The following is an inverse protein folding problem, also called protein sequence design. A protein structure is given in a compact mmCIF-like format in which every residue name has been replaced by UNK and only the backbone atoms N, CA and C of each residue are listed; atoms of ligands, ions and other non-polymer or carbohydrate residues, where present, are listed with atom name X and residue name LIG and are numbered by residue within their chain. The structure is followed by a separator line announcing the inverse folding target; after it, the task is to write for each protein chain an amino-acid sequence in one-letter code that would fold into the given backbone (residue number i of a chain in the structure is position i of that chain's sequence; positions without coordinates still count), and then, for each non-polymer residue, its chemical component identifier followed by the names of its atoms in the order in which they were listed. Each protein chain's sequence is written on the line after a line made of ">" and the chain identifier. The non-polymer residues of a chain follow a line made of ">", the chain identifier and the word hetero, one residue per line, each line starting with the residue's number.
data_IF_386791385635
#
_entry.id   IF_386791385635
#
_cell.length_a   1.000
_cell.length_b   1.000
_cell.length_c   1.000
_cell.angle_alpha   90.00
_cell.angle_beta   90.00
_cell.angle_gamma   90.00
#
_symmetry.space_group_name_H-M   'P 1'
#
loop_
_entity.id
_entity.type
_entity.pdbx_description
1 polymer ?
#
# COMPACT_ATOMS: atom_id res chain seq x y z
N UNK A 1 -6.83 14.74 -9.31
CA UNK A 1 -6.36 16.25 -8.84
C UNK A 1 -4.69 16.23 -8.52
N UNK A 2 -3.89 16.28 -9.85
CA UNK A 2 -2.68 15.81 -9.95
C UNK A 2 -1.59 16.67 -9.19
N UNK A 3 -0.86 16.21 -8.09
CA UNK A 3 0.00 17.56 -7.65
C UNK A 3 0.25 17.87 -6.25
N UNK A 4 -0.32 16.76 -5.58
CA UNK A 4 -0.08 17.35 -3.85
C UNK A 4 -0.10 15.86 -3.57
N UNK A 5 1.11 15.51 -2.81
CA UNK A 5 1.88 14.58 -1.69
C UNK A 5 0.73 13.81 -0.80
N UNK A 6 0.71 12.29 -1.07
CA UNK A 6 -0.09 12.05 0.38
C UNK A 6 -0.09 11.99 1.55
N UNK A 7 1.01 13.10 1.93
CA UNK A 7 1.08 13.40 3.09
C UNK A 7 0.93 14.77 3.46
N UNK A 8 0.19 15.38 2.34
CA UNK A 8 -0.27 16.60 2.31
C UNK A 8 -1.50 16.47 2.73
N UNK A 9 -2.27 16.85 3.80
CA UNK A 9 -3.83 16.82 3.85
C UNK A 9 -4.31 17.42 2.93
N UNK A 10 -5.54 16.89 2.24
CA UNK A 10 -6.37 17.86 1.59
C UNK A 10 -7.83 18.48 1.80
N UNK A 11 -7.94 18.17 3.02
CA UNK A 11 -9.28 18.73 3.44
C UNK A 11 -9.35 20.16 3.73
N UNK A 12 -10.49 20.30 3.49
CA UNK A 12 -10.97 21.94 2.57
C UNK A 12 -10.77 22.69 3.95
N UNK A 13 -10.03 22.54 4.84
CA UNK A 13 -9.78 23.20 6.39
C UNK A 13 -7.94 23.71 6.02
N UNK A 14 -7.34 23.23 5.38
CA UNK A 14 -6.07 22.94 5.12
C UNK A 14 -5.04 23.83 5.80
N UNK A 15 -5.20 23.27 6.84
CA UNK A 15 -4.36 24.09 8.11
C UNK A 15 -2.87 24.28 7.74
N UNK A 16 -1.79 23.77 7.36
CA UNK A 16 -0.86 23.88 6.80
C UNK A 16 -0.73 24.35 6.03
N UNK A 17 0.51 25.04 5.13
CA UNK A 17 0.63 25.53 3.65
C UNK A 17 1.29 24.30 3.38
N UNK A 18 0.61 23.81 2.45
CA UNK A 18 1.34 22.53 1.20
C UNK A 18 2.82 23.04 0.57
N UNK A 19 3.15 21.81 0.23
CA UNK A 19 4.92 22.01 -0.34
C UNK A 19 4.45 22.42 -1.86
N UNK A 20 3.40 22.16 -2.44
CA UNK A 20 2.69 22.85 -3.82
C UNK A 20 2.57 24.89 -3.74
N UNK A 21 1.86 25.16 -2.96
CA UNK A 21 1.53 26.52 -2.30
C UNK A 21 3.18 27.21 -2.08
N UNK A 22 3.81 26.56 -1.12
CA UNK A 22 5.03 26.73 -0.66
C UNK A 22 6.55 26.88 -2.32
N UNK A 23 6.01 26.39 -2.56
CA UNK A 23 6.60 26.55 -4.30
C UNK A 23 6.65 27.18 -5.08
N UNK A 24 4.77 27.77 -4.90
CA UNK A 24 4.74 28.87 -5.16
C UNK A 24 5.25 30.40 -4.67
N UNK A 25 4.93 30.45 -3.86
CA UNK A 25 4.98 31.57 -2.91
C UNK A 25 6.77 32.24 -3.25
N UNK A 26 7.62 30.71 -2.97
CA UNK A 26 8.95 30.66 -2.81
C UNK A 26 9.42 31.12 -4.65
N UNK A 27 9.27 30.75 -5.60
CA UNK A 27 9.23 30.98 -7.19
C UNK A 27 8.75 32.87 -6.89
N UNK A 28 8.11 33.04 -6.10
CA UNK A 28 7.28 34.45 -6.31
C UNK A 28 8.58 35.66 -5.50
N UNK A 29 9.15 34.89 -4.67
CA UNK A 29 9.84 35.84 -3.96
C UNK A 29 9.04 36.05 -2.58
N UNK A 30 8.05 35.37 -2.55
CA UNK A 30 7.37 35.96 -1.10
C UNK A 30 7.46 34.85 -0.03
N UNK A 31 7.34 35.43 1.43
CA UNK A 31 7.41 34.87 2.67
C UNK A 31 6.14 34.85 3.02
N UNK A 32 4.90 33.93 3.26
CA UNK A 32 4.01 33.75 4.13
C UNK A 32 3.54 33.25 5.74
N UNK A 33 3.36 33.90 6.26
CA UNK A 33 3.21 33.54 7.63
C UNK A 33 2.07 31.96 7.44
N UNK A 34 1.93 31.01 8.45
CA UNK A 34 1.31 30.24 8.68
C UNK A 34 -0.12 30.76 9.11
N UNK A 35 -0.30 31.77 9.95
CA UNK A 35 -1.52 32.56 10.42
C UNK A 35 -2.07 33.19 9.16
N UNK A 36 -1.48 34.16 8.25
CA UNK A 36 -1.77 34.90 6.95
C UNK A 36 -2.12 33.84 6.10
N UNK A 37 -1.83 32.67 6.01
CA UNK A 37 -2.37 31.47 5.26
C UNK A 37 -3.85 31.13 5.91
N UNK A 38 -3.49 30.83 7.04
CA UNK A 38 -4.53 30.09 7.43
C UNK A 38 -5.88 31.35 7.76
N UNK A 39 -5.55 32.87 7.19
CA UNK A 39 -6.07 33.86 7.07
C UNK A 39 -6.96 34.03 5.87
N UNK A 40 -6.40 33.21 4.96
CA UNK A 40 -6.78 33.25 3.32
C UNK A 40 -8.37 32.30 3.31
N UNK A 41 -9.28 32.97 2.04
CA UNK A 41 -9.93 32.30 1.58
C UNK A 41 -9.82 31.08 0.87
N UNK A 42 -10.61 30.34 1.35
CA UNK A 42 -10.59 29.11 0.18
C UNK A 42 -10.34 29.08 -1.25
N UNK A 43 -10.80 30.12 -2.19
CA UNK A 43 -10.21 30.30 -2.99
C UNK A 43 -8.89 30.87 -3.52
N UNK A 44 -8.06 31.79 -2.87
CA UNK A 44 -6.80 32.34 -2.63
C UNK A 44 -5.62 30.97 -2.09
N UNK A 45 -6.35 30.32 -1.14
CA UNK A 45 -5.73 28.73 -0.96
C UNK A 45 -4.95 27.82 -2.52
N UNK A 46 -6.47 27.64 -2.67
CA UNK A 46 -6.27 26.87 -3.99
C UNK A 46 -5.48 27.01 -5.40
N UNK A 47 -6.18 28.40 -5.30
CA UNK A 47 -5.09 29.38 -6.13
C UNK A 47 -3.22 29.17 -5.73
N UNK A 48 -2.78 29.39 -4.90
CA UNK A 48 -1.70 29.24 -5.07
C UNK A 48 -1.23 27.77 -4.65
N UNK A 49 -1.61 26.65 -3.98
CA UNK A 49 -1.64 24.98 -4.66
C UNK A 49 -1.42 24.95 -6.20
N UNK A 50 -2.36 25.47 -7.13
CA UNK A 50 -2.63 25.10 -8.58
C UNK A 50 -1.41 25.97 -8.91
N UNK A 51 -1.11 26.98 -8.69
CA UNK A 51 0.02 27.67 -9.11
C UNK A 51 1.50 26.90 -9.01
N UNK A 52 1.39 26.44 -7.80
CA UNK A 52 2.53 25.64 -7.47
C UNK A 52 2.68 23.95 -7.49
N UNK A 53 1.40 23.54 -8.83
CA UNK A 53 1.44 21.96 -8.86
C UNK A 53 1.73 22.38 -10.81
N UNK A 54 2.14 23.43 -11.26
CA UNK A 54 2.07 23.85 -12.60
C UNK A 54 3.66 23.75 -13.09
N UNK A 55 3.92 22.69 -14.33
CA UNK A 55 5.31 22.55 -14.62
C UNK A 55 6.10 24.54 -14.53
N UNK A 56 5.27 25.56 -14.58
CA UNK A 56 5.72 27.08 -14.25
C UNK A 56 5.00 27.65 -13.47
N UNK A 57 5.29 28.27 -12.18
CA UNK A 57 4.81 29.29 -11.95
C UNK A 57 4.22 30.99 -12.20
N UNK A 58 2.53 30.80 -11.93
CA UNK A 58 2.17 32.29 -12.43
C UNK A 58 2.56 32.71 -11.61
N UNK A 59 3.51 33.84 -11.59
CA UNK A 59 3.76 35.05 -10.74
C UNK A 59 3.12 35.92 -10.16
N UNK A 60 2.52 36.13 -11.07
CA UNK A 60 1.24 37.12 -11.38
C UNK A 60 -0.38 36.80 -10.66
N UNK A 61 -0.62 35.47 -10.91
CA UNK A 61 -1.84 34.81 -9.96
C UNK A 61 -0.98 35.07 -8.46
N UNK A 62 -0.01 34.00 -8.10
CA UNK A 62 0.26 34.30 -6.69
C UNK A 62 0.37 35.29 -6.10
N UNK A 63 1.29 36.20 -6.59
CA UNK A 63 0.58 38.03 -5.92
C UNK A 63 -0.53 38.49 -5.88
N UNK A 64 -1.85 38.03 -6.91
CA UNK A 64 -3.26 37.85 -6.42
C UNK A 64 -3.78 37.35 -5.56
N UNK A 65 -2.96 36.08 -5.48
CA UNK A 65 -3.25 34.58 -4.36
C UNK A 65 -3.73 35.66 -3.18
N UNK A 66 -2.16 36.45 -3.03
CA UNK A 66 -1.91 36.73 -1.53
C UNK A 66 -2.33 38.02 -1.15
N UNK A 67 -2.77 38.78 -1.96
CA UNK A 67 -3.06 40.30 -2.26
C UNK A 67 -3.91 40.72 -0.28
N UNK A 68 -4.89 39.77 -0.17
CA UNK A 68 -5.85 39.64 1.25
C UNK A 68 -5.43 39.06 2.49
N UNK A 69 -4.21 38.54 2.44
CA UNK A 69 -3.56 38.31 3.35
C UNK A 69 -2.86 39.20 4.40
N UNK A 70 -3.32 38.39 5.98
CA UNK A 70 -3.06 39.45 7.14
C UNK A 70 -2.05 38.71 8.04
N UNK A 71 -1.26 38.90 8.05
CA UNK A 71 -0.57 40.35 7.81
C UNK A 71 0.42 39.53 6.42
N UNK A 72 0.29 41.23 6.05
CA UNK A 72 1.00 40.94 4.47
C UNK A 72 2.24 40.18 4.20
N UNK A 73 2.66 39.44 2.78
CA UNK A 73 3.43 38.54 2.60
C UNK A 73 5.03 39.63 2.95
N UNK A 74 5.45 39.30 3.08
CA UNK A 74 7.20 39.73 3.02
C UNK A 74 7.97 39.10 2.41
N UNK A 75 8.78 40.19 1.62
CA UNK A 75 9.84 39.64 0.68
C UNK A 75 11.18 39.17 1.13
N UNK A 76 11.28 38.01 0.14
CA UNK A 76 12.38 36.70 0.37
C UNK A 76 12.83 37.13 -1.07
N UNK A 77 14.21 36.40 -1.02
CA UNK A 77 14.72 36.10 -2.24
C UNK A 77 14.10 34.82 -2.63
N UNK A 78 13.93 35.22 -4.42
CA UNK A 78 13.07 34.57 -5.33
C UNK A 78 13.74 32.80 -5.44
N UNK A 79 13.44 31.43 -5.29
CA UNK A 79 14.30 30.34 -5.55
C UNK A 79 14.29 30.22 -6.94
N UNK A 80 15.93 30.17 -7.72
CA UNK A 80 16.03 29.91 -8.74
C UNK A 80 15.67 28.49 -9.23
N UNK A 81 14.69 28.34 -9.93
CA UNK A 81 14.37 26.65 -10.12
C UNK A 81 15.02 26.00 -11.14
N UNK A 82 16.48 26.65 -11.79
CA UNK A 82 17.23 26.21 -12.45
C UNK A 82 18.35 25.51 -11.92
N UNK A 83 18.51 25.65 -10.16
CA UNK A 83 19.14 25.34 -9.16
C UNK A 83 18.48 23.91 -9.14
N UNK A 84 17.23 23.69 -9.33
CA UNK A 84 17.17 22.32 -9.62
C UNK A 84 16.83 21.42 -10.95
N UNK A 85 18.03 21.97 -11.65
CA UNK A 85 18.24 21.34 -13.15
C UNK A 85 18.80 19.61 -12.37
N UNK A 86 19.66 19.67 -11.34
CA UNK A 86 20.32 18.72 -11.09
C UNK A 86 19.89 18.18 -9.74
N UNK A 87 20.10 16.68 -9.39
CA UNK A 87 19.21 16.27 -7.45
C UNK A 87 20.41 16.88 -6.89
N UNK A 88 20.15 17.29 -5.17
CA UNK A 88 20.89 17.30 -3.68
C UNK A 88 22.06 16.26 -4.36
N UNK A 89 23.21 16.53 -3.95
CA UNK A 89 24.10 15.85 -3.72
C UNK A 89 24.08 14.06 -3.05
N UNK A 90 23.66 14.40 -1.96
CA UNK A 90 23.24 13.68 -0.98
C UNK A 90 22.22 12.24 -1.82
N UNK A 91 21.18 12.98 -2.80
CA UNK A 91 20.23 12.10 -3.12
C UNK A 91 20.83 11.09 -4.89
N UNK A 92 21.90 12.06 -5.31
CA UNK A 92 22.33 12.14 -6.73
C UNK A 92 22.36 10.39 -7.28
N UNK A 93 22.55 9.38 -6.05
CA UNK A 93 22.75 8.21 -6.35
C UNK A 93 21.88 7.53 -6.56
N UNK A 94 20.78 8.06 -5.86
CA UNK A 94 19.13 7.23 -5.93
C UNK A 94 18.23 8.19 -6.92
N UNK A 95 18.53 9.60 -7.24
CA UNK A 95 17.67 9.77 -7.92
C UNK A 95 17.96 10.17 -9.39
N UNK A 96 19.40 10.94 -9.81
CA UNK A 96 20.57 10.65 -10.93
C UNK A 96 19.53 10.57 -12.34
N UNK A 97 19.41 9.07 -12.39
CA UNK A 97 18.41 8.96 -13.89
C UNK A 97 17.02 8.96 -14.10
N UNK A 98 16.06 9.25 -12.60
CA UNK A 98 14.94 9.69 -12.66
C UNK A 98 14.78 10.93 -12.52
N UNK A 99 15.83 11.97 -12.12
CA UNK A 99 15.46 13.48 -11.75
C UNK A 99 15.30 13.83 -12.74
N UNK A 100 15.88 13.79 -14.52
CA UNK A 100 15.21 14.47 -15.57
C UNK A 100 13.11 14.54 -15.66
N UNK A 101 12.58 12.91 -15.00
CA UNK A 101 11.13 12.80 -15.10
C UNK A 101 10.50 13.51 -14.89
N UNK A 102 10.84 13.88 -13.42
CA UNK A 102 10.31 14.68 -12.03
C UNK A 102 9.34 15.95 -12.68
N UNK A 103 8.48 16.25 -12.32
CA UNK A 103 8.01 17.06 -12.01
C UNK A 103 8.24 18.00 -11.49
N UNK A 104 8.63 19.64 -11.95
CA UNK A 104 8.77 20.96 -11.06
C UNK A 104 8.87 20.32 -9.70
N UNK A 105 7.61 20.57 -9.35
CA UNK A 105 6.93 20.62 -7.83
C UNK A 105 7.87 18.83 -6.92
N UNK A 106 7.49 18.04 -7.51
CA UNK A 106 8.32 17.16 -7.06
C UNK A 106 10.14 17.20 -7.18
N UNK A 107 10.31 17.93 -8.15
CA UNK A 107 12.24 18.12 -7.40
C UNK A 107 12.05 19.71 -6.41
N UNK A 108 11.23 20.28 -6.21
CA UNK A 108 11.35 20.97 -5.59
C UNK A 108 10.89 20.32 -4.17
N UNK A 109 9.90 19.61 -4.07
CA UNK A 109 9.49 18.78 -2.73
C UNK A 109 10.40 17.57 -2.17
N UNK A 110 11.57 17.13 -3.35
CA UNK A 110 12.56 16.40 -2.52
C UNK A 110 13.74 16.91 -2.04
N UNK A 111 13.92 18.62 -2.95
CA UNK A 111 15.07 19.40 -2.55
C UNK A 111 14.81 19.98 -1.26
N UNK A 112 13.40 20.59 -0.89
CA UNK A 112 13.21 21.48 0.41
C UNK A 112 13.27 20.29 1.19
N UNK A 113 12.66 19.11 1.51
CA UNK A 113 12.66 17.92 2.43
C UNK A 113 14.06 17.84 2.91
N UNK A 114 14.96 17.18 1.87
CA UNK A 114 16.86 17.32 2.09
C UNK A 114 17.31 18.02 3.13
N UNK A 115 16.84 20.07 2.73
CA UNK A 115 17.36 20.67 3.19
C UNK A 115 17.18 20.90 4.72
N UNK A 116 15.97 20.87 4.68
CA UNK A 116 15.09 20.91 6.08
C UNK A 116 15.30 19.32 6.69
N UNK A 117 16.17 18.58 6.52
CA UNK A 117 16.71 17.60 7.30
C UNK A 117 15.49 16.35 7.72
N UNK A 118 14.55 16.37 7.34
CA UNK A 118 12.94 15.76 7.56
C UNK A 118 12.69 14.43 7.11
N UNK A 119 13.49 13.73 7.34
CA UNK A 119 14.30 12.65 6.84
C UNK A 119 13.06 11.15 6.45
N UNK A 120 12.06 11.84 7.87
CA UNK A 120 10.71 10.53 7.58
C UNK A 120 9.80 11.36 6.08
N UNK A 121 9.89 12.42 6.12
CA UNK A 121 8.90 12.91 5.08
C UNK A 121 9.78 12.94 3.71
N UNK A 122 10.68 13.14 3.18
CA UNK A 122 12.44 12.86 2.56
C UNK A 122 11.44 11.20 2.00
N UNK A 123 11.99 10.24 3.05
CA UNK A 123 11.40 8.97 2.14
C UNK A 123 9.99 8.73 1.77
N UNK A 124 9.33 9.11 2.64
CA UNK A 124 7.53 9.02 2.36
C UNK A 124 7.79 10.15 0.51
N UNK A 125 8.25 11.12 0.35
CA UNK A 125 8.33 12.02 -0.72
C UNK A 125 9.01 11.08 -2.02
N UNK A 126 10.10 10.56 -1.22
CA UNK A 126 11.00 9.30 -2.42
C UNK A 126 10.07 8.02 -2.56
N UNK A 127 9.91 7.37 -1.79
CA UNK A 127 9.11 6.25 -1.88
C UNK A 127 7.75 7.04 -2.97
N UNK A 128 6.80 7.91 -2.93
CA UNK A 128 5.70 8.26 -4.06
C UNK A 128 6.25 8.68 -5.46
N UNK A 129 7.48 9.44 -5.55
CA UNK A 129 8.26 10.14 -6.68
C UNK A 129 9.12 8.95 -7.41
N UNK A 130 10.03 7.81 -6.65
CA UNK A 130 10.68 7.10 -7.74
C UNK A 130 9.59 5.55 -7.85
N UNK A 131 10.04 5.07 -8.86
CA UNK A 131 9.42 3.97 -9.28
C UNK A 131 9.99 2.84 -8.05
N UNK A 132 9.70 2.91 -7.09
CA UNK A 132 9.59 1.48 -6.41
C UNK A 132 9.12 1.43 -4.84
N UNK A 133 7.71 2.14 -4.96
CA UNK A 133 6.88 1.29 -4.08
C UNK A 133 5.37 1.80 -3.85
N UNK A 134 4.06 1.61 -3.79
CA UNK A 134 3.77 0.77 -3.91
C UNK A 134 2.53 1.00 -5.46
N UNK A 135 3.29 0.72 -6.64
CA UNK A 135 2.33 1.04 -7.82
C UNK A 135 1.75 -0.41 -7.88
N UNK A 136 0.01 -0.14 -8.41
CA UNK A 136 -0.39 -1.42 -9.01
C UNK A 136 0.25 -2.02 -10.14
N UNK A 137 1.28 -2.77 -9.27
CA UNK A 137 2.30 -3.70 -9.92
C UNK A 137 2.17 -4.11 -11.26
N UNK A 138 0.65 -4.54 -11.37
CA UNK A 138 -0.35 -4.96 -12.43
C UNK A 138 -0.44 -4.56 -13.38
N UNK A 139 -0.21 -2.99 -13.20
CA UNK A 139 -0.40 -2.26 -14.54
C UNK A 139 0.67 -1.30 -15.74
N UNK A 140 0.63 -1.66 -16.61
CA UNK A 140 1.63 -0.85 -17.82
C UNK A 140 1.14 0.75 -17.82
N UNK A 141 2.38 1.59 -18.57
CA UNK A 141 2.13 2.98 -18.85
C UNK A 141 0.57 3.38 -19.55
N UNK A 142 0.22 2.62 -19.84
CA UNK A 142 -1.32 2.72 -20.74
C UNK A 142 -2.25 1.75 -20.24
N UNK A 143 -2.17 1.44 -18.52
CA UNK A 143 -3.57 1.10 -17.69
C UNK A 143 -3.20 -0.52 -17.88
N UNK A 144 -2.59 -1.51 -18.76
CA UNK A 144 -2.95 -2.95 -19.37
C UNK A 144 -2.12 -3.65 -18.11
N UNK A 145 -3.36 -4.84 -17.97
CA UNK A 145 -2.37 -5.90 -17.15
C UNK A 145 -0.68 -6.47 -17.48
N UNK A 146 0.18 -6.35 -16.48
CA UNK A 146 1.33 -6.76 -16.69
C UNK A 146 2.20 -7.51 -15.08
N UNK A 147 2.87 -8.59 -15.99
CA UNK A 147 3.40 -9.14 -14.49
C UNK A 147 4.77 -8.28 -14.26
N UNK A 148 5.05 -7.88 -13.15
CA UNK A 148 6.27 -7.46 -12.60
C UNK A 148 7.88 -7.76 -13.24
N UNK A 149 8.92 -7.48 -13.55
CA UNK A 149 9.90 -7.65 -13.71
C UNK A 149 10.59 -8.18 -12.43
N UNK A 150 11.48 -8.81 -11.81
CA UNK A 150 11.74 -9.29 -10.76
C UNK A 150 13.22 -9.57 -11.03
N UNK A 151 13.63 -9.56 -11.87
CA UNK A 151 14.85 -10.28 -12.13
C UNK A 151 16.23 -10.29 -11.62
N UNK A 152 16.15 -8.39 -11.30
CA UNK A 152 17.21 -7.64 -10.76
C UNK A 152 17.09 -7.86 -9.11
N UNK A 153 15.78 -8.28 -8.43
CA UNK A 153 15.56 -8.34 -7.10
C UNK A 153 16.69 -9.97 -6.46
N UNK A 154 16.83 -9.47 -5.34
CA UNK A 154 17.58 -10.05 -4.74
C UNK A 154 16.91 -11.59 -4.01
N UNK A 155 17.64 -12.88 -4.67
CA UNK A 155 16.67 -14.07 -3.64
C UNK A 155 17.32 -13.87 -2.42
N UNK A 156 15.78 -13.62 -1.58
CA UNK A 156 15.76 -13.62 0.07
C UNK A 156 14.69 -15.39 0.30
N UNK A 157 14.96 -15.43 1.97
CA UNK A 157 13.82 -15.93 2.16
C UNK A 157 12.64 -14.66 2.56
N UNK A 158 11.36 -16.04 2.43
CA UNK A 158 10.04 -15.15 1.79
C UNK A 158 9.27 -16.41 2.87
N UNK A 159 8.67 -15.47 3.73
CA UNK A 159 7.68 -16.17 4.55
C UNK A 159 6.00 -15.51 4.53
N UNK A 160 5.14 -16.37 4.39
CA UNK A 160 3.78 -15.70 4.59
C UNK A 160 3.10 -16.76 5.73
N UNK A 161 1.79 -15.76 6.00
CA UNK A 161 0.93 -16.47 7.16
C UNK A 161 -0.13 -16.12 6.41
N UNK A 162 -1.52 -16.93 6.29
CA UNK A 162 -2.67 -16.41 5.58
C UNK A 162 -3.42 -17.52 6.39
N UNK A 163 -4.62 -16.50 6.93
CA UNK A 163 -5.57 -17.24 7.81
C UNK A 163 -7.15 -17.05 7.09
N UNK A 164 -8.03 -17.71 7.45
CA UNK A 164 -9.60 -18.13 7.01
C UNK A 164 -10.44 -19.01 7.83
N UNK A 165 -11.60 -18.52 8.06
CA UNK A 165 -12.76 -19.18 9.18
C UNK A 165 -13.97 -19.36 8.09
N UNK A 166 -14.11 -21.23 8.76
CA UNK A 166 -15.28 -21.80 8.03
C UNK A 166 -16.67 -21.82 8.89
N UNK A 167 -17.31 -20.99 9.13
CA UNK A 167 -18.53 -20.97 9.94
C UNK A 167 -19.83 -21.76 9.31
N UNK A 168 -20.45 -22.91 10.48
CA UNK A 168 -21.43 -23.61 9.95
C UNK A 168 -22.36 -24.07 11.66
N UNK A 169 -23.21 -24.86 11.65
CA UNK A 169 -23.57 -24.96 12.91
C UNK A 169 -22.51 -25.86 13.67
N UNK A 170 -22.59 -25.71 14.89
CA UNK A 170 -22.16 -26.18 16.06
C UNK A 170 -22.16 -27.86 16.13
N UNK A 171 -23.49 -28.48 15.32
CA UNK A 171 -23.00 -30.20 15.34
C UNK A 171 -22.70 -30.43 13.56
N UNK A 172 -22.62 -29.44 12.69
CA UNK A 172 -21.61 -30.06 11.35
C UNK A 172 -20.06 -30.15 12.15
N UNK A 173 -19.92 -28.69 13.18
CA UNK A 173 -18.35 -28.93 13.79
C UNK A 173 -18.30 -30.25 13.60
N UNK A 174 -19.19 -30.57 14.67
CA UNK A 174 -18.98 -31.63 16.06
C UNK A 174 -18.34 -33.12 14.73
N UNK A 175 -19.20 -32.90 14.04
CA UNK A 175 -18.97 -33.96 12.91
C UNK A 175 -17.61 -33.74 12.04
N UNK A 176 -16.97 -33.46 11.91
CA UNK A 176 -15.72 -32.95 11.21
C UNK A 176 -14.49 -32.83 12.71
N UNK A 177 -14.79 -32.37 14.15
CA UNK A 177 -13.92 -33.16 14.65
C UNK A 177 -13.95 -34.59 14.98
N UNK A 178 -14.91 -35.01 14.95
CA UNK A 178 -15.25 -36.75 15.05
C UNK A 178 -14.61 -37.48 14.17
N UNK A 179 -13.98 -36.86 13.35
CA UNK A 179 -14.29 -37.90 11.52
C UNK A 179 -14.92 -38.16 11.19
N UNK A 180 -16.22 -37.51 11.17
CA UNK A 180 -17.74 -38.65 10.74
C UNK A 180 -18.08 -38.19 9.14
N UNK A 181 -17.27 -37.42 8.73
CA UNK A 181 -17.98 -36.68 7.38
C UNK A 181 -18.60 -37.75 6.69
N UNK A 182 -19.61 -37.43 6.00
CA UNK A 182 -20.09 -38.13 4.79
C UNK A 182 -19.21 -38.75 3.71
N UNK A 183 -18.41 -37.90 3.18
CA UNK A 183 -16.92 -38.38 2.45
C UNK A 183 -15.94 -38.45 2.90
N UNK A 184 -15.75 -38.84 4.11
CA UNK A 184 -14.33 -39.19 4.86
C UNK A 184 -13.95 -38.34 5.61
N UNK A 185 -11.83 -38.16 5.90
CA UNK A 185 -12.13 -37.03 6.83
C UNK A 185 -11.55 -35.56 5.97
N UNK A 186 -12.59 -34.59 6.42
CA UNK A 186 -12.68 -33.58 5.71
C UNK A 186 -11.57 -32.69 5.75
N UNK A 187 -10.91 -32.51 6.89
CA UNK A 187 -9.92 -31.93 7.45
C UNK A 187 -8.21 -32.43 6.54
N UNK A 188 -7.77 -33.68 6.24
CA UNK A 188 -6.94 -34.26 5.68
C UNK A 188 -7.38 -33.90 4.26
N UNK A 189 -8.68 -33.86 3.58
CA UNK A 189 -8.43 -33.70 2.08
C UNK A 189 -8.25 -32.38 2.52
N UNK A 190 -8.93 -31.42 3.44
CA UNK A 190 -8.86 -29.91 2.69
C UNK A 190 -6.74 -29.33 3.26
N UNK A 191 -6.75 -30.20 3.65
CA UNK A 191 -5.27 -29.81 4.14
C UNK A 191 -4.16 -30.40 2.69
N UNK A 192 -4.47 -30.99 2.05
CA UNK A 192 -3.65 -31.84 0.71
C UNK A 192 -4.42 -30.74 -0.62
N UNK A 193 -5.41 -30.34 -0.65
CA UNK A 193 -6.16 -29.59 -1.46
C UNK A 193 -5.51 -28.01 -1.29
N UNK A 194 -5.34 -27.52 0.22
CA UNK A 194 -4.75 -25.86 0.49
C UNK A 194 -3.50 -26.25 0.03
N UNK A 195 -2.80 -27.69 0.21
CA UNK A 195 -0.91 -27.70 0.08
C UNK A 195 -0.92 -27.82 -1.62
N UNK A 196 -1.70 -28.61 -2.26
CA UNK A 196 -1.30 -28.46 -3.80
C UNK A 196 -2.06 -27.15 -4.72
N UNK A 197 -2.91 -26.36 -3.85
CA UNK A 197 -3.49 -24.87 -4.46
C UNK A 197 -2.55 -23.92 -4.64
N UNK A 198 -1.43 -23.82 -3.20
CA UNK A 198 -0.74 -23.16 -3.27
C UNK A 198 0.73 -23.23 -4.64
N UNK A 199 0.59 -24.53 -4.93
CA UNK A 199 2.07 -24.81 -5.36
C UNK A 199 1.54 -24.41 -7.08
N UNK A 200 -0.05 -24.07 -6.91
CA UNK A 200 -0.84 -24.09 -8.45
C UNK A 200 -1.23 -22.51 -8.38
N UNK A 201 -1.08 -21.73 -7.28
CA UNK A 201 -1.17 -20.69 -7.32
C UNK A 201 -0.41 -19.26 -8.78
N UNK A 202 0.42 -19.81 -9.45
CA UNK A 202 0.51 -18.93 -10.65
C UNK A 202 -0.61 -19.36 -12.12
N UNK A 203 -1.14 -20.54 -11.44
CA UNK A 203 -1.90 -20.98 -12.81
C UNK A 203 -4.03 -20.30 -12.22
N UNK A 204 -4.00 -19.63 -11.38
CA UNK A 204 -4.93 -19.09 -10.63
C UNK A 204 -5.16 -17.61 -10.65
N UNK A 205 -3.78 -17.17 -10.41
CA UNK A 205 -3.44 -15.94 -9.94
C UNK A 205 -2.75 -14.84 -11.29
N UNK A 206 -3.42 -14.67 -12.16
CA UNK A 206 -2.82 -14.56 -13.56
C UNK A 206 -1.21 -13.39 -13.43
N UNK A 207 -1.04 -12.94 -12.87
CA UNK A 207 0.13 -12.06 -12.61
C UNK A 207 0.99 -11.91 -11.45
N UNK A 208 0.91 -13.61 -10.58
CA UNK A 208 1.85 -14.06 -9.90
C UNK A 208 3.05 -14.97 -10.88
N UNK A 209 4.21 -14.84 -9.96
CA UNK A 209 5.38 -14.97 -10.50
C UNK A 209 5.32 -16.51 -10.51
N UNK A 210 5.74 -17.72 -11.07
CA UNK A 210 6.49 -19.21 -10.62
C UNK A 210 7.23 -18.98 -9.62
N UNK A 211 7.13 -19.69 -8.31
CA UNK A 211 7.62 -19.40 -7.39
C UNK A 211 8.08 -20.79 -6.72
N UNK A 212 9.49 -21.11 -6.99
CA UNK A 212 9.84 -22.87 -6.36
C UNK A 212 9.82 -22.88 -4.74
N UNK A 213 8.38 -22.76 -4.25
CA UNK A 213 8.21 -23.21 -2.55
C UNK A 213 9.04 -23.98 -2.28
N UNK A 214 9.31 -23.94 -0.88
CA UNK A 214 10.20 -25.22 -0.30
C UNK A 214 9.54 -25.38 0.69
N UNK A 215 8.06 -24.80 1.60
CA UNK A 215 7.75 -25.33 2.27
C UNK A 215 6.45 -24.61 2.42
N UNK A 216 5.12 -25.65 2.21
CA UNK A 216 3.54 -25.51 2.34
C UNK A 216 2.95 -26.45 3.49
N UNK A 217 2.61 -25.82 4.80
CA UNK A 217 1.72 -26.05 5.70
C UNK A 217 0.19 -25.80 5.85
N UNK A 218 -0.59 -26.37 6.20
CA UNK A 218 -1.85 -26.06 6.53
C UNK A 218 -2.30 -26.80 7.37
N UNK A 219 -2.80 -26.00 8.62
CA UNK A 219 -3.56 -26.40 10.16
C UNK A 219 -4.98 -25.33 9.95
N UNK A 220 -5.43 -26.38 11.31
CA UNK A 220 -6.97 -26.56 11.42
C UNK A 220 -6.95 -26.77 12.93
N UNK A 221 -7.94 -25.64 13.23
CA UNK A 221 -8.65 -25.60 14.95
C UNK A 221 -9.99 -25.70 14.71
N UNK A 222 -10.32 -26.53 15.34
CA UNK A 222 -12.02 -27.16 15.75
C UNK A 222 -13.01 -26.41 16.59
N UNK A 223 -13.82 -25.02 16.92
CA UNK A 223 -14.53 -24.43 17.79
C UNK A 223 -15.46 -24.93 17.33
N UNK A 224 -15.60 -26.49 17.84
CA UNK A 224 -17.27 -27.33 18.21
C UNK A 224 -18.34 -26.22 18.58
N UNK A 225 -17.78 -25.43 19.47
CA UNK A 225 -19.39 -24.60 20.50
C UNK A 225 -19.77 -23.25 19.72
N UNK A 226 -18.37 -22.85 18.87
CA UNK A 226 -18.76 -21.87 18.30
C UNK A 226 -19.18 -21.88 16.57
N UNK A 227 -19.18 -23.93 16.34
CA UNK A 227 -18.89 -23.63 14.27
C UNK A 227 -18.19 -23.44 13.91
N UNK A 228 -16.96 -23.27 14.29
CA UNK A 228 -16.41 -22.58 13.68
C UNK A 228 -14.89 -23.60 13.04
N UNK A 229 -14.50 -23.58 12.12
CA UNK A 229 -12.95 -24.16 11.54
C UNK A 229 -12.19 -23.04 11.22
N UNK A 230 -11.40 -22.60 12.00
CA UNK A 230 -9.52 -21.71 11.96
C UNK A 230 -8.82 -22.61 10.56
N UNK A 231 -8.40 -22.03 9.78
CA UNK A 231 -7.87 -22.23 8.74
C UNK A 231 -6.26 -21.26 9.52
N UNK A 232 -4.77 -21.86 9.15
CA UNK A 232 -3.99 -21.43 8.80
C UNK A 232 -3.38 -21.68 8.34
N UNK A 233 -2.50 -21.26 7.05
CA UNK A 233 -1.56 -21.87 5.69
C UNK A 233 -0.50 -20.94 5.77
N UNK A 234 1.13 -21.59 5.57
CA UNK A 234 2.02 -21.18 5.66
C UNK A 234 2.76 -21.48 4.45
N UNK A 235 3.44 -20.56 4.06
CA UNK A 235 3.81 -21.03 2.26
C UNK A 235 5.38 -20.13 2.79
N UNK A 236 6.16 -20.97 2.07
CA UNK A 236 7.98 -20.06 2.49
C UNK A 236 8.31 -20.54 1.48
N UNK A 237 9.26 -20.04 0.63
CA UNK A 237 10.57 -20.29 -0.24
C UNK A 237 11.35 -18.79 -0.36
N UNK A 238 12.45 -19.40 -0.81
CA UNK A 238 13.89 -17.98 -1.22
C UNK A 238 13.83 -17.98 -2.34
N UNK A 239 13.09 -16.32 -2.27
CA UNK A 239 12.90 -16.30 -4.17
C UNK A 239 12.93 -14.34 -4.15
N UNK A 240 12.77 -13.92 -5.24
CA UNK A 240 12.89 -12.64 -5.64
C UNK A 240 11.01 -11.61 -5.65
N UNK A 241 10.31 -12.54 -5.35
CA UNK A 241 8.86 -11.67 -4.72
C UNK A 241 8.37 -12.65 -3.87
N UNK A 242 7.60 -12.43 -2.84
CA UNK A 242 7.07 -12.80 -1.61
C UNK A 242 5.89 -13.84 -2.01
N UNK A 243 5.36 -14.81 -0.91
CA UNK A 243 4.61 -15.47 -1.15
C UNK A 243 3.34 -15.66 -0.28
N UNK A 244 2.87 -14.40 -0.45
CA UNK A 244 1.50 -13.92 -0.08
C UNK A 244 0.63 -14.50 -0.51
N UNK A 245 0.25 -14.80 -1.66
CA UNK A 245 -0.42 -15.19 -2.58
C UNK A 245 -0.97 -16.73 -2.41
N UNK A 246 0.41 -17.52 -2.44
CA UNK A 246 0.42 -18.56 -2.63
C UNK A 246 -0.24 -19.47 -1.07
N UNK A 247 -0.23 -18.50 -0.18
CA UNK A 247 -0.41 -18.68 1.35
C UNK A 247 -2.22 -18.33 1.69
N UNK A 248 -2.65 -17.59 0.83
CA UNK A 248 -3.82 -16.90 0.69
C UNK A 248 -4.59 -18.00 -0.64
N UNK A 249 -4.20 -18.16 -1.39
CA UNK A 249 -4.96 -19.04 -2.36
C UNK A 249 -5.03 -20.74 -1.51
N UNK A 250 -3.88 -21.29 -0.33
CA UNK A 250 -4.11 -22.30 -0.01
C UNK A 250 -5.21 -22.33 1.26
N UNK A 251 -5.14 -21.52 1.74
CA UNK A 251 -6.35 -20.71 3.03
C UNK A 251 -7.68 -20.68 2.27
N UNK A 252 -7.93 -20.22 1.10
CA UNK A 252 -8.79 -20.44 0.15
C UNK A 252 -9.62 -21.71 -0.12
N UNK A 253 -9.07 -22.04 -0.92
CA UNK A 253 -9.00 -23.78 -1.61
C UNK A 253 -9.09 -24.23 -0.74
N UNK A 254 -8.11 -24.71 1.00
CA UNK A 254 -8.56 -25.63 1.79
C UNK A 254 -10.56 -25.48 2.92
N UNK A 255 -10.38 -24.06 2.67
CA UNK A 255 -11.88 -23.60 2.78
C UNK A 255 -12.59 -24.10 1.84
N UNK A 256 -12.69 -23.82 0.80
CA UNK A 256 -13.75 -24.08 -0.10
C UNK A 256 -13.80 -25.55 -0.57
N UNK A 257 -12.90 -26.46 0.01
CA UNK A 257 -12.65 -28.38 0.24
C UNK A 257 -13.21 -28.35 1.23
N UNK A 258 -13.57 -27.91 2.76
CA UNK A 258 -14.46 -28.23 3.63
C UNK A 258 -15.72 -28.07 2.96
N UNK A 259 -16.07 -26.67 2.59
CA UNK A 259 -17.44 -26.68 1.91
C UNK A 259 -17.51 -27.94 1.12
N UNK A 260 -17.11 -28.38 0.31
CA UNK A 260 -17.73 -29.50 -0.77
C UNK A 260 -17.77 -30.40 -0.03
N UNK A 261 -16.86 -30.82 1.04
CA UNK A 261 -17.04 -32.00 1.73
C UNK A 261 -18.29 -32.11 3.02
N UNK A 262 -18.82 -31.22 3.02
CA UNK A 262 -20.03 -30.41 3.92
C UNK A 262 -21.13 -30.14 3.66
N UNK A 263 -21.02 -29.62 2.07
CA UNK A 263 -22.28 -29.28 1.55
C UNK A 263 -23.67 -30.23 1.28
N UNK A 264 -23.23 -31.20 1.68
CA UNK A 264 -24.56 -32.26 1.85
C UNK A 264 -25.42 -32.46 3.00
N UNK A 265 -24.33 -32.01 3.95
CA UNK A 265 -24.69 -32.03 5.68
C UNK A 265 -25.37 -30.32 5.70
N UNK A 266 -24.42 -29.26 5.59
CA UNK A 266 -25.12 -28.13 5.70
C UNK A 266 -25.14 -27.29 4.21
N UNK A 267 -25.53 -26.20 3.81
CA UNK A 267 -24.78 -25.46 2.38
C UNK A 267 -25.39 -24.18 2.95
N UNK A 268 -25.38 -23.78 4.11
CA UNK A 268 -25.27 -22.37 4.78
C UNK A 268 -24.07 -22.16 5.38
N UNK A 269 -23.17 -23.29 5.20
CA UNK A 269 -21.26 -23.01 5.43
C UNK A 269 -20.78 -21.15 5.04
N UNK A 270 -20.51 -20.41 5.72
CA UNK A 270 -19.51 -19.67 5.37
C UNK A 270 -18.34 -19.33 5.47
N UNK A 271 -17.82 -19.07 4.33
CA UNK A 271 -16.19 -18.59 4.74
C UNK A 271 -16.28 -17.51 4.16
N UNK A 272 -15.51 -16.64 5.47
CA UNK A 272 -14.84 -15.30 6.05
C UNK A 272 -13.66 -15.71 6.61
N UNK A 273 -12.91 -14.18 6.01
CA UNK A 273 -11.81 -13.49 7.07
C UNK A 273 -10.23 -14.33 6.19
N UNK A 274 -10.88 -14.55 4.81
CA UNK A 274 -9.42 -14.88 4.38
C UNK A 274 -8.55 -13.72 3.88
N UNK A 275 -7.19 -13.73 5.08
CA UNK A 275 -6.27 -12.60 5.18
C UNK A 275 -4.90 -12.76 5.91
N UNK A 276 -4.72 -12.37 4.76
CA UNK A 276 -2.59 -12.16 5.49
C UNK A 276 -2.66 -11.72 6.93
N UNK A 277 -2.40 -12.82 7.05
CA UNK A 277 -1.82 -12.34 9.07
C UNK A 277 -0.29 -11.32 9.24
N UNK A 278 0.34 -12.36 8.42
CA UNK A 278 2.11 -12.37 8.22
C UNK A 278 2.56 -12.07 7.25
N UNK A 279 3.81 -11.29 6.92
CA UNK A 279 4.65 -11.91 5.99
C UNK A 279 5.74 -11.47 6.47
N UNK A 280 7.43 -11.92 6.31
CA UNK A 280 8.56 -11.54 6.11
C UNK A 280 8.99 -11.67 4.49
N UNK A 281 10.24 -11.10 4.81
CA UNK A 281 11.52 -10.95 3.36
C UNK A 281 11.13 -10.01 2.62
N UNK A 282 12.08 -9.99 1.63
CA UNK A 282 11.93 -8.67 0.72
C UNK A 282 12.25 -7.31 1.22
N UNK A 283 12.10 -6.27 -0.13
CA UNK A 283 12.47 -4.65 0.54
C UNK A 283 11.31 -4.57 1.59
N UNK A 284 9.79 -4.77 1.50
CA UNK A 284 8.75 -4.36 1.99
C UNK A 284 8.85 -5.12 3.64
N UNK A 285 9.86 -5.48 3.87
CA UNK A 285 10.28 -5.92 5.68
C UNK A 285 8.94 -6.74 5.93
N UNK A 286 9.08 -6.61 7.41
CA UNK A 286 7.94 -7.52 8.11
C UNK A 286 6.63 -7.11 8.11
N UNK A 287 5.71 -7.44 7.99
CA UNK A 287 4.21 -6.91 8.19
C UNK A 287 3.62 -8.10 9.08
N UNK A 288 2.92 -7.44 10.26
CA UNK A 288 1.98 -7.84 10.71
C UNK A 288 0.84 -7.43 10.76
N UNK A 289 -0.43 -8.33 10.44
CA UNK A 289 -1.93 -7.54 10.69
C UNK A 289 -2.24 -7.00 11.91
N UNK A 290 -2.31 -6.04 12.03
CA UNK A 290 -2.73 -4.91 13.40
C UNK A 290 -4.38 -5.85 13.42
N UNK A 291 -4.27 -5.62 14.98
CA UNK A 291 -5.48 -5.99 15.62
C UNK A 291 -6.78 -5.15 15.08
N UNK A 292 -8.11 -5.54 14.82
CA UNK A 292 -9.27 -4.74 14.47
C UNK A 292 -9.38 -3.93 15.38
N UNK A 293 -9.39 -2.56 15.22
CA UNK A 293 -9.92 -1.53 16.26
C UNK A 293 -11.53 -1.79 16.30
N UNK A 294 -11.53 -2.33 17.90
CA UNK A 294 -12.99 -2.47 17.85
C UNK A 294 -13.72 -0.53 17.99
N UNK A 295 -14.18 -0.47 16.97
CA UNK A 295 -14.96 1.03 17.08
C UNK A 295 -16.09 0.74 18.41
N UNK A 296 -16.28 0.90 19.46
CA UNK A 296 -18.24 0.74 19.86
C UNK A 296 -18.86 1.78 19.47
N UNK A 297 -19.57 1.42 18.28
CA UNK A 297 -20.69 2.63 18.14
C UNK A 297 -21.70 2.35 19.25
N UNK A 298 -21.32 3.26 19.85
CA UNK A 298 -22.46 3.89 21.09
C UNK A 298 -23.72 4.05 20.37
#
# INVERSE_FOLDING_TARGET
>A
MDGVFGFEDIDDALPLLPLAARRALDVAGLKLSLSAWQGLGLEARRALVVAGSGNVVDVAAVREAVTGADPAPSARAADDEARLADPPASLRARLGEHWPALSPLARFAVAHLEKRGNSARLEEALAELLPDSPVLTHLDEKGQARMVDVGEKAITHRRAVARGNVIMAPATARLVADGAGPKGDVLAVARVAGIMAAKKTPELIPLCHGIALHRVAVTFDVDTDAGRIAIEAVAEARDRTGVEMEAMVAASVAALTIYDMLKAVERGIVITEVVLQEKSGGRSGHYLRAAPTTEEST
#
